data_IF_399244574284
#
_entry.id   IF_399244574284
#
_cell.length_a   1.000
_cell.length_b   1.000
_cell.length_c   1.000
_cell.angle_alpha   90.00
_cell.angle_beta   90.00
_cell.angle_gamma   90.00
#
_symmetry.space_group_name_H-M   'P 1'
#
loop_
_entity.id
_entity.type
_entity.pdbx_description
1 polymer ?
#
# COMPACT_ATOMS: atom_id res chain seq x y z
N UNK A 1 -9.76 -2.66 16.86
CA UNK A 1 -10.08 -3.32 15.34
C UNK A 1 -8.82 -2.32 14.80
N UNK A 2 -7.75 -2.67 14.62
CA UNK A 2 -6.55 -1.52 13.87
C UNK A 2 -7.29 -1.80 12.17
N UNK A 3 -7.25 -0.49 11.66
CA UNK A 3 -7.75 -0.45 10.00
C UNK A 3 -6.30 -0.40 9.55
N UNK A 4 -6.26 -1.22 8.71
CA UNK A 4 -4.71 -1.11 7.61
C UNK A 4 -4.53 0.22 7.08
N UNK A 5 -3.71 0.77 6.65
CA UNK A 5 -3.45 2.25 6.15
C UNK A 5 -4.05 2.28 4.88
N UNK A 6 -4.95 3.12 4.07
CA UNK A 6 -5.25 2.94 2.77
C UNK A 6 -5.06 4.24 2.00
N UNK A 7 -4.70 4.15 1.00
CA UNK A 7 -4.02 4.78 -0.31
C UNK A 7 -5.35 5.10 -1.64
N UNK A 8 -6.17 5.86 -1.78
CA UNK A 8 -6.78 5.59 -2.84
C UNK A 8 -6.27 6.62 -4.43
N UNK A 9 -4.90 7.42 -4.52
CA UNK A 9 -4.21 7.78 -5.34
C UNK A 9 -4.62 8.79 -5.31
N UNK A 10 -4.22 9.94 -6.39
CA UNK A 10 -4.41 11.28 -6.46
C UNK A 10 -3.06 12.17 -6.16
N UNK A 11 -3.18 13.30 -6.51
CA UNK A 11 -1.60 14.32 -6.32
C UNK A 11 -1.40 14.52 -5.29
N UNK A 12 -0.91 13.73 -4.45
CA UNK A 12 -1.00 13.84 -2.83
C UNK A 12 -0.01 13.35 -2.71
N UNK A 13 1.76 14.04 -2.75
CA UNK A 13 2.58 13.70 -2.31
C UNK A 13 3.09 13.68 -0.33
N UNK A 14 2.18 14.35 0.00
CA UNK A 14 2.54 13.95 1.57
C UNK A 14 1.72 12.88 2.01
N UNK A 15 1.24 12.89 1.82
CA UNK A 15 -0.03 11.59 1.88
C UNK A 15 0.45 10.17 1.26
N UNK A 16 0.64 9.65 0.14
CA UNK A 16 2.00 8.95 -0.23
C UNK A 16 3.12 8.82 0.42
N UNK A 17 3.68 9.29 0.85
CA UNK A 17 4.93 9.67 1.80
C UNK A 17 4.29 9.14 3.32
N UNK A 18 3.62 9.39 3.62
CA UNK A 18 2.85 8.94 5.01
C UNK A 18 2.70 7.74 4.88
N UNK A 19 1.78 7.37 3.91
CA UNK A 19 1.33 5.69 3.69
C UNK A 19 1.86 4.95 3.66
N UNK A 20 2.97 5.30 2.87
CA UNK A 20 4.60 4.31 2.47
C UNK A 20 4.98 4.00 3.90
N UNK A 21 5.13 5.03 5.09
CA UNK A 21 6.04 4.88 6.31
C UNK A 21 5.39 3.99 7.03
N UNK A 22 3.76 4.47 7.21
CA UNK A 22 2.75 3.09 7.76
C UNK A 22 3.01 1.69 6.83
N UNK A 23 3.16 1.71 5.73
CA UNK A 23 2.86 0.53 5.39
C UNK A 23 4.62 -0.52 5.57
N UNK A 24 5.55 0.06 5.84
CA UNK A 24 6.82 -0.43 6.05
C UNK A 24 7.01 -0.71 7.58
N UNK A 25 6.13 0.17 8.31
CA UNK A 25 5.85 -0.07 9.52
C UNK A 25 5.82 -1.97 10.09
N UNK A 26 4.37 -1.64 8.99
CA UNK A 26 3.23 -3.16 9.22
C UNK A 26 4.36 -4.56 8.79
N UNK A 27 4.98 -4.21 7.19
CA UNK A 27 5.80 -5.07 6.61
C UNK A 27 7.31 -5.48 7.63
N UNK A 28 7.66 -4.63 8.42
CA UNK A 28 8.97 -5.02 9.00
C UNK A 28 8.43 -5.60 10.55
N UNK A 29 7.36 -5.08 11.05
CA UNK A 29 6.91 -5.88 12.37
C UNK A 29 5.87 -7.53 11.57
N UNK A 30 5.42 -7.49 11.03
CA UNK A 30 4.81 -8.99 10.27
C UNK A 30 5.95 -9.46 10.03
N UNK A 31 7.48 -8.97 9.90
CA UNK A 31 8.28 -10.07 9.20
C UNK A 31 8.25 -10.56 6.97
N UNK A 32 7.40 -9.51 6.76
CA UNK A 32 7.63 -9.39 5.33
C UNK A 32 8.06 -9.85 4.57
N UNK A 33 8.45 -10.81 3.32
CA UNK A 33 9.28 -11.11 2.26
C UNK A 33 9.46 -10.55 1.36
N UNK A 34 9.54 -9.93 0.37
CA UNK A 34 9.35 -8.75 -0.49
C UNK A 34 8.37 -9.09 -1.44
N UNK A 35 8.24 -10.39 -1.56
CA UNK A 35 6.95 -11.06 -2.39
C UNK A 35 5.74 -11.23 -1.67
N UNK A 36 6.21 -10.86 0.01
CA UNK A 36 4.80 -10.91 0.67
C UNK A 36 3.99 -9.37 0.62
N UNK A 37 5.43 -8.56 0.36
CA UNK A 37 5.00 -6.66 0.67
C UNK A 37 4.31 -6.42 -0.75
N UNK A 38 4.52 -6.93 -1.84
CA UNK A 38 3.80 -6.51 -2.68
C UNK A 38 2.20 -6.84 -2.96
N UNK A 39 1.98 -8.28 -2.71
CA UNK A 39 1.03 -8.94 -1.95
C UNK A 39 0.12 -8.05 -1.28
N UNK A 40 0.74 -7.81 -0.15
CA UNK A 40 -0.31 -7.18 0.92
C UNK A 40 0.14 -5.60 0.82
N UNK A 41 0.48 -5.20 0.19
CA UNK A 41 0.92 -3.39 -0.01
C UNK A 41 -0.50 -3.09 -0.92
N UNK A 42 -0.61 -4.52 -2.18
CA UNK A 42 -1.68 -3.85 -2.64
C UNK A 42 -2.91 -4.35 -1.85
N UNK A 43 -3.78 -5.03 -1.00
CA UNK A 43 -4.78 -5.12 -0.86
C UNK A 43 -4.75 -3.76 0.35
N UNK A 44 -3.97 -2.52 0.56
CA UNK A 44 -4.09 -1.32 1.17
C UNK A 44 -4.48 -0.40 -0.07
N UNK A 45 -4.56 -0.41 -0.95
CA UNK A 45 -4.76 0.29 -2.21
C UNK A 45 -5.86 0.69 -2.82
N UNK A 46 -6.66 1.32 -2.74
CA UNK A 46 -8.59 1.80 -3.16
C UNK A 46 -8.41 2.75 -3.89
N UNK A 47 -9.42 2.47 -4.75
CA UNK A 47 -9.94 3.40 -5.94
C UNK A 47 -9.28 3.47 -6.82
N UNK A 48 -8.33 4.93 -7.49
CA UNK A 48 -7.10 5.13 -8.76
C UNK A 48 -6.43 4.42 -8.64
N UNK A 49 -5.50 4.14 -7.20
CA UNK A 49 -4.54 3.57 -7.04
C UNK A 49 -4.78 1.81 -7.16
N UNK A 50 -5.33 1.56 -7.00
CA UNK A 50 -6.19 -0.12 -6.97
C UNK A 50 -5.96 -0.04 -8.17
N UNK A 51 -6.64 0.43 -8.91
CA UNK A 51 -7.15 0.59 -10.70
C UNK A 51 -6.04 0.70 -10.86
N UNK A 52 -4.96 1.65 -11.28
CA UNK A 52 -3.63 1.71 -11.18
C UNK A 52 -2.75 0.19 -11.30
N UNK A 53 -2.72 -0.25 -9.72
CA UNK A 53 -2.14 -1.54 -9.81
C UNK A 53 -2.14 -2.74 -10.72
N UNK A 54 -3.62 -2.66 -10.83
CA UNK A 54 -4.25 -3.81 -11.55
C UNK A 54 -3.86 -4.08 -13.02
N UNK A 55 -4.13 -2.78 -13.67
CA UNK A 55 -3.09 -2.26 -14.99
C UNK A 55 -1.49 -3.19 -15.26
N UNK A 56 -1.27 -1.97 -14.07
CA UNK A 56 0.50 -2.39 -13.89
C UNK A 56 0.79 -4.07 -14.00
N UNK A 57 -0.27 -5.26 -13.53
CA UNK A 57 0.08 -6.20 -13.35
C UNK A 57 -0.09 -7.35 -14.42
N UNK A 58 -0.82 -6.42 -15.29
CA UNK A 58 -1.46 -7.30 -16.70
C UNK A 58 0.10 -7.40 -17.96
#
# INVERSE_FOLDING_TARGET
>A
RHKPPTFTGGYNPDGVVKWLEEVEIIFEAMRCTEEDKASLGSYMLREQANHWWKNARQ
#
